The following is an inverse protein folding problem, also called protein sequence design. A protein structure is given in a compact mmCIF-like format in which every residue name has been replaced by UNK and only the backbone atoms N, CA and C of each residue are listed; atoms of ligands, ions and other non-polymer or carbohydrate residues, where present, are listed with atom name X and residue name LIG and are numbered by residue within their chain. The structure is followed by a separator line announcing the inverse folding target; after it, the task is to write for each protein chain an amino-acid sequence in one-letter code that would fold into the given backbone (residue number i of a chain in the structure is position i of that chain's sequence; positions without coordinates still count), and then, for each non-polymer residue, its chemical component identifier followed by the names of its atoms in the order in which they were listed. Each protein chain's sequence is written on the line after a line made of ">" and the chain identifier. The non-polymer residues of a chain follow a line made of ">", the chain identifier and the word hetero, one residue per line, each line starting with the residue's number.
data_IF_249349461332
#
_entry.id   IF_249349461332
#
_cell.length_a   1.000
_cell.length_b   1.000
_cell.length_c   1.000
_cell.angle_alpha   90.00
_cell.angle_beta   90.00
_cell.angle_gamma   90.00
#
_symmetry.space_group_name_H-M   'P 1'
#
loop_
_entity.id
_entity.type
_entity.pdbx_description
1 polymer ?
#
# COMPACT_ATOMS: atom_id res chain seq x y z
N UNK A 1 -18.66 6.08 5.99
CA UNK A 1 -18.05 6.73 6.50
C UNK A 1 -17.88 6.86 4.60
N UNK A 2 -17.85 7.94 4.10
CA UNK A 2 -18.01 8.38 2.25
C UNK A 2 -16.45 8.31 2.54
N UNK A 3 -16.12 7.42 1.16
CA UNK A 3 -14.64 7.16 0.76
C UNK A 3 -14.03 8.63 0.77
N UNK A 4 -14.26 9.57 -0.11
CA UNK A 4 -13.60 10.93 -0.11
C UNK A 4 -13.19 11.73 1.50
N UNK A 5 -13.91 11.54 3.12
CA UNK A 5 -13.82 11.46 3.95
C UNK A 5 -12.88 10.95 4.31
N UNK A 6 -12.70 9.11 4.27
CA UNK A 6 -11.69 8.76 4.59
C UNK A 6 -10.24 8.71 4.02
N UNK A 7 -10.48 9.12 2.66
CA UNK A 7 -9.12 9.57 1.74
C UNK A 7 -8.63 11.04 2.27
N UNK A 8 -9.55 12.09 3.22
CA UNK A 8 -9.17 13.38 3.95
C UNK A 8 -8.25 12.66 4.93
N UNK A 9 -8.80 11.97 5.56
CA UNK A 9 -8.14 11.41 6.91
C UNK A 9 -7.00 11.03 6.70
N UNK A 10 -6.10 10.07 6.14
CA UNK A 10 -5.19 9.81 5.60
C UNK A 10 -3.80 11.25 4.99
N UNK A 11 -4.49 12.14 5.13
CA UNK A 11 -3.74 13.61 4.37
C UNK A 11 -2.35 13.53 5.57
N UNK A 12 -0.98 13.62 5.66
CA UNK A 12 -0.38 13.76 6.21
C UNK A 12 0.35 12.79 7.15
N UNK A 13 -0.25 11.10 6.60
CA UNK A 13 0.30 10.37 6.68
C UNK A 13 0.96 9.54 5.91
N UNK A 14 1.68 8.61 6.95
CA UNK A 14 1.77 7.77 5.54
C UNK A 14 1.54 6.15 4.98
N UNK A 15 1.19 6.03 3.62
CA UNK A 15 0.53 4.37 3.86
C UNK A 15 1.54 3.38 2.94
N UNK A 16 0.87 2.11 3.30
CA UNK A 16 1.89 1.39 2.67
C UNK A 16 0.55 0.17 1.79
N UNK A 17 1.00 -0.29 0.95
CA UNK A 17 -0.50 -0.92 0.05
C UNK A 17 0.60 -1.86 -0.71
N UNK A 18 0.70 -3.21 -0.28
CA UNK A 18 0.88 -4.44 0.11
C UNK A 18 0.35 -5.18 -1.34
N UNK A 19 0.99 -5.87 -2.18
CA UNK A 19 0.57 -6.05 -3.66
C UNK A 19 0.76 -5.00 -4.48
N UNK A 20 1.43 -5.28 -5.34
CA UNK A 20 1.25 -4.51 -6.91
C UNK A 20 1.03 -5.13 -8.14
N UNK A 21 -0.83 -5.31 -8.02
CA UNK A 21 -1.22 -5.97 -8.80
C UNK A 21 -2.71 -5.09 -9.39
N UNK A 22 -3.49 -5.76 -10.61
CA UNK A 22 -4.48 -5.16 -10.78
C UNK A 22 -5.57 -4.30 -10.00
N UNK A 23 -6.04 -5.36 -9.34
CA UNK A 23 -6.86 -4.55 -7.97
C UNK A 23 -6.50 -3.42 -7.17
N UNK A 24 -4.80 -3.43 -7.10
CA UNK A 24 -4.38 -2.32 -6.30
C UNK A 24 -3.97 -0.71 -6.85
N UNK A 25 -3.86 -1.34 -8.09
CA UNK A 25 -3.27 -0.14 -9.22
C UNK A 25 -4.40 1.05 -8.58
N UNK A 26 -5.89 0.96 -8.97
CA UNK A 26 -6.63 1.74 -8.99
C UNK A 26 -6.28 2.41 -7.94
N UNK A 27 -6.47 1.96 -6.48
CA UNK A 27 -5.86 2.40 -4.85
C UNK A 27 -4.87 3.47 -4.67
N UNK A 28 -3.66 2.70 -5.45
CA UNK A 28 -2.31 3.50 -5.54
C UNK A 28 -2.87 4.71 -6.10
N UNK A 29 -2.73 4.41 -7.51
CA UNK A 29 -3.22 6.16 -7.77
C UNK A 29 -4.17 6.95 -7.39
N UNK A 30 -5.29 6.65 -6.77
CA UNK A 30 -6.22 7.83 -6.30
C UNK A 30 -5.25 8.17 -5.03
N UNK A 31 -4.67 7.12 -3.82
CA UNK A 31 -4.08 8.07 -2.85
C UNK A 31 -2.71 8.53 -3.32
N UNK A 32 -2.39 8.60 -4.68
CA UNK A 32 -1.24 9.88 -5.41
C UNK A 32 -1.96 11.26 -5.32
N UNK A 33 -2.96 10.89 -6.41
CA UNK A 33 -3.92 11.88 -6.76
C UNK A 33 -4.28 12.63 -5.65
N UNK A 34 -4.15 12.18 -4.54
CA UNK A 34 -4.83 13.19 -3.15
C UNK A 34 -3.25 13.40 -2.61
N UNK A 35 -2.28 13.53 -2.49
CA UNK A 35 -1.52 13.92 -2.39
C UNK A 35 -1.03 13.08 -1.00
N UNK A 36 -0.85 11.71 -0.95
CA UNK A 36 -0.89 10.50 0.41
C UNK A 36 0.38 10.00 -0.26
N UNK A 37 1.37 10.32 0.82
CA UNK A 37 2.58 9.60 0.66
C UNK A 37 2.61 7.65 0.92
N UNK A 38 2.81 7.14 -0.32
CA UNK A 38 2.57 5.89 -0.86
C UNK A 38 3.89 4.80 -0.99
N UNK A 39 4.17 3.98 -0.04
CA UNK A 39 5.08 3.28 -0.50
C UNK A 39 4.14 1.65 -0.88
N UNK A 40 4.64 0.98 -1.91
CA UNK A 40 4.15 -0.10 -3.03
C UNK A 40 5.36 -1.19 -2.14
N UNK A 41 4.57 -2.24 -1.75
CA UNK A 41 5.51 -3.74 -1.47
C UNK A 41 4.97 -4.52 -2.59
N UNK A 42 6.07 -5.35 -2.71
CA UNK A 42 5.69 -6.18 -3.53
C UNK A 42 6.92 -7.32 -3.73
N UNK A 43 6.44 -8.58 -3.19
CA UNK A 43 7.39 -9.68 -3.52
C UNK A 43 8.32 -9.71 -4.74
N UNK A 44 7.83 -9.51 -5.98
CA UNK A 44 8.15 -9.71 -7.37
C UNK A 44 9.37 -8.32 -7.18
N UNK A 45 10.50 -8.23 -8.06
CA UNK A 45 11.33 -7.63 -8.47
C UNK A 45 10.88 -6.53 -9.48
N UNK A 46 11.98 -5.41 -8.97
CA UNK A 46 11.80 -4.13 -10.26
C UNK A 46 11.50 -5.07 -11.67
N UNK A 47 12.29 -6.03 -11.76
CA UNK A 47 12.38 -6.01 -13.46
C UNK A 47 11.11 -7.17 -13.75
N UNK A 48 10.58 -7.52 -12.76
CA UNK A 48 9.69 -8.42 -12.99
C UNK A 48 8.14 -7.54 -13.32
N UNK A 49 8.57 -6.18 -12.52
CA UNK A 49 6.92 -5.60 -12.45
C UNK A 49 7.56 -4.80 -13.90
N UNK A 50 8.51 -4.36 -14.87
CA UNK A 50 8.93 -3.93 -15.85
C UNK A 50 8.15 -2.25 -16.15
N UNK A 51 7.77 -2.06 -16.81
CA UNK A 51 7.26 -0.52 -16.86
C UNK A 51 6.20 -0.17 -15.52
N UNK A 52 5.43 -0.89 -15.15
CA UNK A 52 4.70 -0.92 -13.68
C UNK A 52 5.44 0.00 -12.45
N UNK A 53 6.95 -0.82 -12.38
CA UNK A 53 7.30 0.03 -11.82
C UNK A 53 7.81 1.20 -11.95
N UNK A 54 8.33 1.81 -13.37
CA UNK A 54 8.66 2.87 -13.50
C UNK A 54 7.34 3.95 -13.54
N UNK A 55 5.84 3.51 -14.09
CA UNK A 55 4.90 4.15 -14.16
C UNK A 55 4.82 4.71 -12.19
N UNK A 56 4.66 3.77 -11.29
CA UNK A 56 4.62 3.96 -10.29
C UNK A 56 5.55 5.02 -9.40
N UNK A 57 6.92 4.99 -9.69
CA UNK A 57 7.57 5.93 -9.28
C UNK A 57 7.62 7.43 -9.62
N UNK A 58 7.50 7.18 -10.89
CA UNK A 58 6.66 8.55 -11.37
C UNK A 58 5.31 9.34 -11.28
N UNK A 59 4.63 8.73 -10.44
CA UNK A 59 3.51 8.87 -9.87
C UNK A 59 4.12 9.29 -8.05
N UNK A 60 5.43 9.46 -7.84
CA UNK A 60 6.05 9.60 -6.59
C UNK A 60 5.75 8.31 -5.88
N UNK A 61 5.79 7.27 -5.94
CA UNK A 61 5.32 6.35 -5.28
C UNK A 61 6.40 5.32 -4.85
N UNK A 62 7.41 5.45 -3.41
CA UNK A 62 8.49 4.37 -3.30
C UNK A 62 7.86 3.02 -3.58
N UNK A 63 9.43 2.34 -4.21
CA UNK A 63 8.52 0.79 -4.23
C UNK A 63 9.29 0.29 -3.00
N UNK A 64 8.96 -0.64 -2.15
CA UNK A 64 9.68 -1.81 -1.04
C UNK A 64 9.46 -3.05 -2.00
N UNK A 65 10.37 -3.73 -3.23
CA UNK A 65 10.48 -4.88 -3.61
C UNK A 65 11.45 -5.67 -2.89
N UNK A 66 10.85 -7.60 -3.49
CA UNK A 66 11.90 -8.59 -2.96
C UNK A 66 11.08 -9.42 -1.57
N UNK A 67 12.44 -10.19 -1.65
CA UNK A 67 11.86 -11.03 -0.17
C UNK A 67 11.32 -10.72 0.97
N UNK A 68 11.73 -9.13 0.87
CA UNK A 68 11.88 -8.78 2.25
C UNK A 68 11.17 -7.65 2.03
N UNK A 69 10.06 -7.30 1.51
CA UNK A 69 9.36 -6.38 1.05
C UNK A 69 8.37 -6.08 2.66
N UNK A 70 8.08 -6.81 3.35
CA UNK A 70 7.41 -6.50 4.47
C UNK A 70 8.06 -6.14 6.05
N UNK A 71 9.68 -6.59 5.83
CA UNK A 71 10.52 -6.30 6.63
C UNK A 71 10.65 -4.98 7.20
N UNK A 72 10.72 -3.98 6.66
CA UNK A 72 10.34 -2.44 7.31
C UNK A 72 9.55 -1.91 7.28
N UNK A 73 8.14 -1.94 7.29
CA UNK A 73 6.80 -1.67 7.68
C UNK A 73 6.72 -0.72 8.67
N UNK A 74 7.19 0.43 8.29
CA UNK A 74 6.99 1.52 9.45
C UNK A 74 5.84 2.45 9.24
N UNK A 75 5.21 2.49 8.09
CA UNK A 75 4.09 3.34 7.47
C UNK A 75 2.79 3.20 8.62
N UNK A 76 2.34 4.35 8.91
CA UNK A 76 1.04 4.56 9.55
C UNK A 76 -0.39 4.02 9.40
N UNK A 77 -0.67 3.59 7.76
CA UNK A 77 -1.64 2.46 7.48
C UNK A 77 -1.19 1.73 6.28
N UNK A 78 -1.71 0.48 6.42
CA UNK A 78 -0.79 -0.75 5.77
C UNK A 78 -2.28 -0.98 4.86
N UNK A 79 -2.71 -1.48 3.81
CA UNK A 79 -3.54 -1.66 3.19
C UNK A 79 -2.66 -3.16 2.49
N UNK A 80 -3.31 -4.53 3.14
CA UNK A 80 -2.88 -5.86 2.89
C UNK A 80 -3.80 -6.35 1.72
N UNK A 81 -3.31 -6.98 1.09
CA UNK A 81 -4.26 -7.85 -0.17
C UNK A 81 -4.88 -8.54 0.71
N UNK A 82 -6.35 -8.87 0.18
CA UNK A 82 -7.21 -9.53 0.76
C UNK A 82 -6.93 -10.66 1.07
N UNK A 83 -6.15 -11.25 0.60
CA UNK A 83 -5.91 -13.09 -0.02
C UNK A 83 -4.24 -12.88 1.38
N UNK A 84 -3.92 -12.07 1.52
CA UNK A 84 -2.78 -12.61 2.58
C UNK A 84 -3.29 -12.33 3.89
N UNK A 85 -2.83 -13.36 4.55
CA UNK A 85 -3.32 -13.42 5.93
C UNK A 85 -2.79 -12.25 6.54
N UNK A 86 -3.60 -11.70 8.00
CA UNK A 86 -3.14 -10.82 8.81
C UNK A 86 -2.37 -11.03 9.73
N UNK A 87 -2.48 -12.31 10.24
CA UNK A 87 -1.53 -13.06 11.48
C UNK A 87 0.23 -13.41 10.92
N UNK A 88 0.67 -12.52 9.81
CA UNK A 88 1.91 -12.74 9.64
C UNK A 88 2.83 -12.11 10.46
N UNK A 89 3.83 -12.55 10.71
CA UNK A 89 4.85 -11.90 11.85
C UNK A 89 5.09 -10.54 11.76
N UNK A 90 5.22 -10.25 10.34
CA UNK A 90 5.81 -9.08 9.97
C UNK A 90 4.57 -7.91 10.10
N UNK A 91 3.58 -8.31 10.17
CA UNK A 91 2.43 -7.55 9.76
C UNK A 91 1.82 -7.26 11.18
N UNK A 92 1.50 -8.44 12.07
CA UNK A 92 1.32 -8.37 13.37
C UNK A 92 2.61 -7.06 14.22
N UNK A 93 4.35 -7.02 14.32
CA UNK A 93 5.10 -6.53 14.39
C UNK A 93 4.66 -5.16 14.05
N UNK A 94 4.39 -4.72 12.87
CA UNK A 94 3.84 -3.51 12.21
C UNK A 94 2.54 -2.83 13.71
N UNK A 95 1.78 -3.70 13.62
CA UNK A 95 0.19 -3.35 14.67
C UNK A 95 0.92 -2.95 15.77
N UNK A 96 1.63 -3.83 16.08
CA UNK A 96 2.10 -3.91 17.78
C UNK A 96 3.35 -2.04 17.74
N UNK A 97 3.66 -1.64 16.92
CA UNK A 97 4.11 -0.24 17.03
C UNK A 97 3.14 0.89 16.15
N UNK A 98 2.44 0.36 16.17
CA UNK A 98 0.76 1.39 15.94
C UNK A 98 0.52 1.36 14.37
N UNK A 99 1.01 0.86 13.61
CA UNK A 99 0.32 1.10 12.53
C UNK A 99 -1.13 0.60 12.53
N UNK A 100 -1.94 0.73 11.43
CA UNK A 100 -3.37 0.22 11.01
C UNK A 100 -3.20 -0.33 9.83
N UNK A 101 -3.72 -1.72 9.89
CA UNK A 101 -3.53 -2.77 9.06
C UNK A 101 -5.17 -3.00 8.62
N UNK A 102 -5.20 -2.64 7.48
CA UNK A 102 -6.98 -2.30 6.43
C UNK A 102 -6.25 -3.83 5.80
N UNK A 103 -7.58 -3.61 4.69
CA UNK A 103 -7.47 -4.63 3.82
C UNK A 103 -7.37 -3.60 2.69
N UNK A 104 -7.07 -3.91 1.63
CA UNK A 104 -7.13 -3.77 0.50
C UNK A 104 -8.55 -3.22 -0.54
N UNK A 105 -9.36 -1.68 -0.42
CA UNK A 105 -10.81 -1.93 -0.96
C UNK A 105 -11.11 -1.76 -2.20
N UNK A 106 -11.94 -2.30 -2.82
CA UNK A 106 -12.53 -2.35 -4.04
C UNK A 106 -12.94 -0.94 -4.27
N UNK A 107 -12.88 0.21 -5.21
CA UNK A 107 -12.77 1.21 -5.48
C UNK A 107 -14.57 1.36 -5.78
N UNK A 108 -15.10 0.14 -6.29
CA UNK A 108 -16.80 -0.09 -6.38
C UNK A 108 -17.19 -0.40 -5.40
N UNK A 109 -16.38 -0.10 -4.12
CA UNK A 109 -17.61 -0.74 -2.80
C UNK A 109 -18.30 0.40 -1.87
N UNK A 110 -18.13 1.62 -2.34
CA UNK A 110 -18.59 2.91 -1.58
C UNK A 110 -20.18 2.97 -1.51
#
# INVERSE_FOLDING_TARGET
>A
MKFEEYLKSLQGKTVAVIGIGVSNRPLIDLLCSRGIAVTACDRKSREALGTVAEELEASGVTLRLGEDYLEHLTEDIIFRTPGMRPDLPQLRAAVQRGSTLSKSLALTQE
#
